data_IF_041338598996
#
_entry.id   IF_041338598996
#
_cell.length_a   1.000
_cell.length_b   1.000
_cell.length_c   1.000
_cell.angle_alpha   90.00
_cell.angle_beta   90.00
_cell.angle_gamma   90.00
#
_symmetry.space_group_name_H-M   'P 1'
#
loop_
_entity.id
_entity.type
_entity.pdbx_description
1 polymer ?
#
# COMPACT_ATOMS: atom_id res chain seq x y z
N UNK A 1 19.61 -13.71 -3.30
CA UNK A 1 19.03 -13.01 -2.17
C UNK A 1 17.23 -12.81 -2.44
N UNK A 2 16.52 -14.29 -2.17
CA UNK A 2 15.50 -13.88 -2.94
C UNK A 2 14.24 -13.26 -1.46
N UNK A 3 13.70 -12.09 -1.98
CA UNK A 3 12.43 -11.63 -1.03
C UNK A 3 11.16 -12.58 -0.79
N UNK A 4 11.02 -13.23 -0.12
CA UNK A 4 9.67 -13.98 -0.10
C UNK A 4 8.79 -13.47 -0.37
N UNK A 5 7.89 -13.74 -1.20
CA UNK A 5 6.71 -13.46 -2.22
C UNK A 5 5.57 -13.33 -1.01
N UNK A 6 5.67 -14.03 0.09
CA UNK A 6 4.78 -13.99 1.06
C UNK A 6 4.80 -13.16 2.28
N UNK A 7 5.69 -12.25 2.58
CA UNK A 7 5.95 -11.52 3.67
C UNK A 7 4.55 -10.47 3.48
N UNK A 8 4.45 -10.01 2.62
CA UNK A 8 3.36 -8.68 2.66
C UNK A 8 2.01 -9.15 2.48
N UNK A 9 2.11 -10.36 2.02
CA UNK A 9 0.23 -11.54 2.02
C UNK A 9 -0.57 -10.76 3.48
N UNK A 10 -1.68 -11.01 3.04
CA UNK A 10 -2.65 -10.35 4.23
C UNK A 10 -3.08 -9.21 4.11
N UNK A 11 -4.27 -8.46 4.96
CA UNK A 11 -5.09 -7.63 4.88
C UNK A 11 -4.25 -6.16 6.03
N UNK A 12 -4.18 -5.38 5.22
CA UNK A 12 -3.28 -4.22 5.88
C UNK A 12 -4.64 -3.25 6.33
N UNK A 13 -4.64 -2.35 7.37
CA UNK A 13 -4.85 -1.43 8.06
C UNK A 13 -4.31 -0.34 7.15
N UNK A 14 -4.60 0.81 6.76
CA UNK A 14 -3.46 1.33 5.84
C UNK A 14 -4.09 3.17 7.33
N UNK A 15 -3.22 3.76 7.30
CA UNK A 15 -3.14 4.97 7.88
C UNK A 15 -2.53 6.15 7.64
N UNK A 16 -3.18 7.45 7.42
CA UNK A 16 -2.15 8.53 6.73
C UNK A 16 -1.15 9.57 8.25
N UNK A 17 -0.24 9.12 7.64
CA UNK A 17 0.62 10.18 8.63
C UNK A 17 0.87 11.42 7.97
N UNK A 18 0.85 11.70 6.71
CA UNK A 18 0.85 13.04 6.50
C UNK A 18 0.70 12.94 4.81
N UNK A 19 1.21 14.28 4.37
CA UNK A 19 1.13 14.56 2.67
C UNK A 19 -0.34 15.50 2.69
N UNK A 20 -0.06 15.88 1.23
CA UNK A 20 -1.13 16.70 0.97
C UNK A 20 -3.02 16.19 0.68
N UNK A 21 -3.05 14.74 1.29
CA UNK A 21 -4.27 14.29 0.82
C UNK A 21 -5.07 14.08 2.17
N UNK A 22 -6.40 14.75 2.65
CA UNK A 22 -6.92 14.47 3.50
C UNK A 22 -7.06 13.21 3.97
N UNK A 23 -7.37 12.87 5.33
CA UNK A 23 -7.25 11.61 5.96
C UNK A 23 -8.36 10.83 5.94
N UNK A 24 -8.00 9.49 4.50
CA UNK A 24 -8.67 8.88 4.29
C UNK A 24 -9.15 7.94 5.26
N UNK A 25 -10.10 7.40 5.79
CA UNK A 25 -11.03 6.63 6.59
C UNK A 25 -11.18 5.67 6.26
N UNK A 26 -10.71 4.31 6.53
CA UNK A 26 -11.30 3.26 6.45
C UNK A 26 -10.18 2.37 4.86
N UNK A 27 -9.15 2.98 4.33
CA UNK A 27 -8.51 2.41 3.53
C UNK A 27 -7.69 1.09 4.10
N UNK A 28 -8.18 -0.02 3.27
CA UNK A 28 -7.23 -1.15 3.22
C UNK A 28 -6.50 -1.19 2.21
N UNK A 29 -5.21 -2.46 2.01
CA UNK A 29 -5.06 -2.82 1.59
C UNK A 29 -5.20 -4.54 1.69
N UNK A 30 -5.03 -4.96 0.68
CA UNK A 30 -5.17 -6.92 0.81
C UNK A 30 -3.95 -7.28 -0.52
N UNK A 31 -3.06 -7.90 0.45
CA UNK A 31 -2.22 -8.57 -0.47
C UNK A 31 -1.99 -9.85 -0.97
N UNK A 32 -1.92 -10.79 -1.82
CA UNK A 32 -1.74 -12.17 -2.23
C UNK A 32 -0.73 -12.43 -3.21
N UNK A 33 0.71 -12.72 -3.12
CA UNK A 33 1.55 -12.68 -3.67
C UNK A 33 2.47 -11.71 -4.46
N UNK A 34 2.53 -11.85 -5.67
CA UNK A 34 2.41 -10.53 -6.43
C UNK A 34 1.98 -9.44 -6.67
N UNK A 35 0.48 -9.96 -5.73
CA UNK A 35 -0.71 -8.65 -6.36
C UNK A 35 -1.53 -8.41 -5.48
N UNK A 36 -1.80 -7.13 -5.17
CA UNK A 36 -2.82 -6.56 -4.10
C UNK A 36 -3.60 -5.83 -4.96
N UNK A 37 -4.72 -4.95 -3.70
CA UNK A 37 -5.84 -4.34 -3.94
C UNK A 37 -5.87 -3.09 -2.82
N UNK A 38 -5.85 -1.72 -2.84
CA UNK A 38 -6.59 -0.99 -2.09
C UNK A 38 -8.08 -0.48 -1.97
N UNK A 39 -8.53 -1.23 -1.36
CA UNK A 39 -9.77 -0.71 -0.84
C UNK A 39 -10.79 0.32 -0.04
N UNK A 40 -11.34 1.10 -0.51
CA UNK A 40 -11.85 2.20 0.78
C UNK A 40 -13.09 1.68 0.68
N UNK A 41 -13.66 1.63 2.08
CA UNK A 41 -15.35 1.34 2.08
C UNK A 41 -16.19 0.23 1.20
N UNK A 42 -16.69 0.75 0.40
CA UNK A 42 -17.63 -0.13 -0.37
C UNK A 42 -17.24 0.35 -2.38
N UNK A 43 -15.88 1.36 -2.36
CA UNK A 43 -16.21 1.18 -4.08
C UNK A 43 -15.01 0.28 -4.57
N UNK A 44 -14.90 -0.11 -5.91
CA UNK A 44 -14.28 -0.53 -6.35
C UNK A 44 -12.78 -0.70 -5.68
N UNK A 45 -12.03 -1.37 -5.82
CA UNK A 45 -10.56 -1.48 -5.21
C UNK A 45 -9.68 -1.46 -6.18
N UNK A 46 -8.87 -0.75 -5.92
CA UNK A 46 -7.92 -0.42 -6.53
C UNK A 46 -6.65 -1.21 -7.14
N UNK A 47 -6.49 -1.81 -7.97
CA UNK A 47 -5.50 -2.76 -7.82
C UNK A 47 -3.99 -2.58 -8.10
N UNK A 48 -2.89 -2.98 -7.65
CA UNK A 48 -1.49 -3.12 -8.08
C UNK A 48 -0.61 -4.41 -7.98
N UNK A 49 0.44 -4.31 -8.72
CA UNK A 49 1.40 -5.53 -8.90
C UNK A 49 2.58 -4.83 -7.14
N UNK A 50 2.86 -6.14 -6.88
CA UNK A 50 3.98 -5.73 -5.80
C UNK A 50 5.33 -6.32 -6.18
N UNK A 51 6.56 -5.32 -5.95
CA UNK A 51 7.79 -5.58 -6.23
C UNK A 51 8.89 -5.29 -5.04
N UNK A 52 8.62 -6.83 -4.40
CA UNK A 52 9.38 -6.52 -3.00
C UNK A 52 8.61 -5.54 -1.66
N UNK A 53 9.38 -4.62 -1.84
CA UNK A 53 8.67 -3.65 -1.06
C UNK A 53 7.86 -2.22 -1.58
N UNK A 54 7.57 -2.54 -3.13
CA UNK A 54 7.37 -1.07 -3.84
C UNK A 54 6.06 -2.09 -4.25
N UNK A 55 4.71 -1.12 -4.35
CA UNK A 55 3.63 -1.51 -4.61
C UNK A 55 3.46 -0.63 -6.05
N UNK A 56 2.81 -0.96 -7.27
CA UNK A 56 2.84 -0.10 -8.76
C UNK A 56 1.28 -0.53 -8.97
N UNK A 57 0.89 1.14 -8.88
CA UNK A 57 -1.11 0.59 -9.35
C UNK A 57 -0.78 0.17 -11.05
N UNK A 58 -2.13 -0.14 -11.09
CA UNK A 58 -2.22 -0.45 -12.26
C UNK A 58 -2.85 0.36 -13.68
N UNK A 59 -2.74 0.58 -14.87
CA UNK A 59 -3.34 1.65 -15.61
C UNK A 59 -4.54 1.64 -15.26
N UNK A 60 -5.15 3.15 -15.70
CA UNK A 60 -4.33 4.24 -16.10
C UNK A 60 -3.94 4.81 -14.77
N UNK A 61 -3.83 4.10 -13.95
CA UNK A 61 -3.18 4.82 -12.44
C UNK A 61 -1.35 4.64 -12.18
N UNK A 62 -1.01 3.73 -13.31
CA UNK A 62 0.26 3.12 -13.25
C UNK A 62 1.16 4.47 -13.05
N UNK A 63 0.99 5.81 -13.10
CA UNK A 63 2.15 6.63 -12.42
C UNK A 63 2.18 6.59 -10.17
N UNK A 64 0.83 5.91 -9.84
CA UNK A 64 1.07 5.98 -8.61
C UNK A 64 1.76 4.46 -8.18
N UNK A 65 2.56 4.88 -7.27
CA UNK A 65 3.36 4.31 -6.50
C UNK A 65 3.72 4.29 -4.47
N UNK A 66 3.83 3.28 -4.10
CA UNK A 66 3.89 3.03 -2.51
C UNK A 66 5.06 2.69 -2.44
N UNK A 67 6.57 3.14 -1.73
CA UNK A 67 7.26 2.54 -1.25
C UNK A 67 7.41 1.93 0.20
N UNK A 68 7.23 1.05 0.63
CA UNK A 68 7.12 0.64 1.83
C UNK A 68 8.53 0.59 2.93
N UNK A 69 8.86 0.69 4.09
CA UNK A 69 10.10 0.24 4.89
C UNK A 69 8.87 -0.95 6.07
N UNK A 70 9.94 -1.44 6.32
CA UNK A 70 9.78 -2.40 7.55
C UNK A 70 9.70 -1.17 8.97
N UNK A 71 8.31 -1.58 9.53
CA UNK A 71 8.73 -0.81 10.73
C UNK A 71 7.80 -1.55 11.85
N UNK A 72 8.13 -1.81 13.00
CA UNK A 72 7.86 -3.28 14.05
C UNK A 72 7.11 -4.21 13.13
N UNK A 73 5.85 -4.50 13.73
CA UNK A 73 4.87 -5.46 13.65
C UNK A 73 3.82 -4.99 12.05
N UNK A 74 4.69 -4.03 11.20
CA UNK A 74 3.83 -3.48 10.24
C UNK A 74 5.00 -2.46 9.30
N UNK A 75 4.75 -1.65 8.42
CA UNK A 75 5.08 -0.94 7.62
C UNK A 75 5.26 0.55 7.60
N UNK A 76 5.99 1.12 7.10
CA UNK A 76 5.77 2.76 7.03
C UNK A 76 5.59 2.45 5.23
N UNK A 77 5.17 3.71 4.67
CA UNK A 77 4.85 3.98 3.55
C UNK A 77 4.80 5.44 2.92
N UNK A 78 5.72 5.13 1.67
CA UNK A 78 5.58 6.61 1.26
C UNK A 78 4.65 6.35 -0.12
N UNK A 79 3.84 7.62 -0.59
CA UNK A 79 2.83 7.69 -1.34
C UNK A 79 4.00 8.20 -2.20
N UNK A 80 3.71 7.99 -3.90
CA UNK A 80 4.67 8.74 -5.06
C UNK A 80 3.63 9.23 -5.96
N UNK A 81 3.60 10.10 -6.85
CA UNK A 81 3.16 10.28 -7.93
C UNK A 81 4.36 10.83 -8.95
N UNK A 82 4.36 10.33 -10.01
CA UNK A 82 5.42 10.67 -11.02
C UNK A 82 6.68 11.20 -10.19
N UNK A 83 7.04 10.02 -9.26
CA UNK A 83 8.38 9.78 -8.39
C UNK A 83 8.25 11.04 -7.38
N UNK A 84 7.17 11.79 -7.32
CA UNK A 84 7.21 13.26 -6.55
C UNK A 84 6.00 12.27 -5.06
N UNK A 85 6.58 12.54 -4.04
CA UNK A 85 5.81 11.86 -2.79
C UNK A 85 4.93 13.00 -2.19
N UNK A 86 3.07 12.18 -2.25
CA UNK A 86 2.70 13.40 -2.10
C UNK A 86 1.79 13.07 -0.73
N UNK A 87 2.28 11.74 -0.02
CA UNK A 87 1.95 11.51 1.34
C UNK A 87 2.80 10.42 1.63
N UNK A 88 2.38 10.34 3.59
CA UNK A 88 3.08 9.20 3.77
C UNK A 88 1.63 8.45 4.77
N UNK A 89 2.47 7.63 5.05
CA UNK A 89 1.11 5.96 5.58
C UNK A 89 1.65 5.48 6.79
N UNK A 90 1.24 4.45 7.30
CA UNK A 90 1.39 3.15 7.86
C UNK A 90 0.36 2.08 7.50
N UNK A 91 1.21 1.04 7.38
CA UNK A 91 0.09 -0.13 7.13
C UNK A 91 0.35 -1.09 8.74
N UNK A 92 -0.84 -1.38 9.19
CA UNK A 92 -0.61 -2.15 10.74
C UNK A 92 -1.39 -3.42 10.24
N UNK A 93 -0.95 -4.54 10.50
CA UNK A 93 -1.92 -5.64 9.77
C UNK A 93 -3.31 -5.96 10.98
N UNK A 94 -3.98 -6.30 10.14
CA UNK A 94 -5.34 -6.90 10.75
C UNK A 94 -5.69 -7.99 10.91
N UNK A 95 -5.64 -8.39 12.10
CA UNK A 95 -5.95 -9.74 12.39
C UNK A 95 -7.64 -9.77 11.63
N UNK A 96 -7.43 -11.06 11.01
CA UNK A 96 -8.86 -11.83 10.63
C UNK A 96 -9.06 -12.87 11.75
#
# INVERSE_FOLDING_TARGET
>A
MSFCVGELDGVWRVTRTGGALPPLIGVRKRIEGARGVTALGRLPGIPFEVDGLTLRYLPPLGAFVDELERAGEGYSGRATFHGREYGRFCLTRLRQ
#
